data_IF_370387623987
#
_entry.id   IF_370387623987
#
_cell.length_a   1.000
_cell.length_b   1.000
_cell.length_c   1.000
_cell.angle_alpha   90.00
_cell.angle_beta   90.00
_cell.angle_gamma   90.00
#
_symmetry.space_group_name_H-M   'P 1'
#
loop_
_entity.id
_entity.type
_entity.pdbx_description
1 polymer ?
#
# COMPACT_ATOMS: atom_id res chain seq x y z
N UNK A 1 18.90 8.87 -18.04
CA UNK A 1 17.69 8.35 -17.26
C UNK A 1 18.20 8.92 -15.54
N UNK A 2 17.59 9.56 -14.97
CA UNK A 2 17.93 10.22 -14.07
C UNK A 2 17.77 9.58 -13.11
N UNK A 3 18.62 8.61 -11.85
CA UNK A 3 17.68 7.65 -10.46
C UNK A 3 17.90 9.27 -9.65
N UNK A 4 16.68 9.00 -8.87
CA UNK A 4 16.44 9.80 -8.14
C UNK A 4 17.32 8.86 -6.74
N UNK A 5 18.14 9.44 -5.94
CA UNK A 5 18.19 8.85 -4.72
C UNK A 5 17.22 9.35 -3.60
N UNK A 6 16.93 8.34 -2.85
CA UNK A 6 15.93 8.46 -1.37
C UNK A 6 16.07 8.09 -0.58
N UNK A 7 17.42 8.10 0.01
CA UNK A 7 18.06 7.36 0.99
C UNK A 7 18.57 8.66 1.88
N UNK A 8 17.85 8.68 3.27
CA UNK A 8 18.36 9.47 4.19
C UNK A 8 20.03 9.27 4.85
N UNK A 9 20.76 10.48 4.59
CA UNK A 9 22.01 10.03 5.55
C UNK A 9 22.10 9.21 6.25
N UNK A 10 22.95 8.64 6.87
CA UNK A 10 23.45 7.38 7.69
C UNK A 10 22.58 7.59 9.25
N UNK A 11 23.00 8.67 9.10
CA UNK A 11 23.14 9.54 10.97
C UNK A 11 21.11 9.68 11.14
N UNK A 12 20.20 9.54 10.54
CA UNK A 12 18.41 9.55 10.72
C UNK A 12 17.61 8.93 11.61
N UNK A 13 18.54 8.91 12.88
CA UNK A 13 17.98 7.99 14.11
C UNK A 13 16.42 8.06 13.80
N UNK A 14 15.60 9.02 13.32
CA UNK A 14 13.78 8.86 13.76
C UNK A 14 13.95 7.91 12.41
N UNK A 15 14.72 8.28 11.48
CA UNK A 15 14.35 6.80 10.12
C UNK A 15 14.59 5.24 10.83
N UNK A 16 15.64 5.13 11.70
CA UNK A 16 16.06 3.28 12.65
C UNK A 16 14.62 3.41 13.37
N UNK A 17 14.25 4.65 14.08
CA UNK A 17 13.66 3.97 15.40
C UNK A 17 11.97 3.59 14.59
N UNK A 18 11.65 4.96 13.42
CA UNK A 18 10.28 4.03 12.54
C UNK A 18 10.26 2.89 11.82
N UNK A 19 12.01 2.26 11.24
CA UNK A 19 11.78 1.19 10.78
C UNK A 19 11.85 0.21 11.49
N UNK A 20 12.58 -0.20 12.46
CA UNK A 20 12.53 -0.89 13.76
C UNK A 20 11.27 -1.04 14.20
N UNK A 21 10.14 -0.21 14.78
CA UNK A 21 9.21 -0.36 15.07
C UNK A 21 8.05 -0.91 14.11
N UNK A 22 8.09 -0.46 12.88
CA UNK A 22 7.24 -1.43 11.70
C UNK A 22 8.04 -2.84 11.37
N UNK A 23 9.35 -3.10 11.85
CA UNK A 23 9.66 -4.19 11.55
C UNK A 23 9.19 -5.25 12.41
N UNK A 24 9.42 -4.82 13.82
CA UNK A 24 8.50 -5.40 15.04
C UNK A 24 7.47 -5.58 15.07
N UNK A 25 6.18 -4.52 14.13
CA UNK A 25 4.88 -4.79 14.05
C UNK A 25 5.06 -6.55 12.92
N UNK A 26 5.95 -6.11 12.21
CA UNK A 26 5.48 -7.48 11.32
C UNK A 26 6.24 -8.65 11.57
N UNK A 27 6.83 -8.82 12.60
CA UNK A 27 7.21 -10.11 13.14
C UNK A 27 6.18 -10.62 14.52
N UNK A 28 4.62 -9.91 14.33
CA UNK A 28 3.96 -10.54 15.31
C UNK A 28 3.58 -11.51 14.62
N UNK A 29 2.90 -12.34 15.66
CA UNK A 29 2.09 -13.69 14.90
C UNK A 29 0.66 -13.06 14.80
N UNK A 30 0.13 -14.46 13.44
CA UNK A 30 -1.22 -13.57 13.46
C UNK A 30 -2.64 -13.89 14.69
N UNK A 31 -3.04 -12.51 14.92
CA UNK A 31 -3.91 -12.86 15.74
C UNK A 31 -5.66 -12.30 15.43
N UNK A 32 -6.05 -12.71 14.86
CA UNK A 32 -7.92 -12.37 14.48
C UNK A 32 -8.03 -10.99 15.71
N UNK A 33 -7.72 -11.27 16.93
CA UNK A 33 -8.61 -9.83 17.32
C UNK A 33 -7.59 -8.85 17.80
N UNK A 34 -5.99 -9.04 16.99
CA UNK A 34 -5.46 -7.99 16.89
C UNK A 34 -4.68 -8.00 15.57
N UNK A 35 -5.67 -8.08 14.85
CA UNK A 35 -4.71 -8.08 13.63
C UNK A 35 -3.93 -6.96 12.71
N UNK A 36 -2.92 -6.94 12.03
CA UNK A 36 -1.94 -6.33 11.37
C UNK A 36 -2.26 -5.98 9.98
N UNK A 37 -2.87 -4.59 9.89
CA UNK A 37 -3.30 -3.91 8.41
C UNK A 37 -2.41 -2.98 7.91
N UNK A 38 -2.14 -3.24 6.56
CA UNK A 38 -1.09 -2.00 6.04
C UNK A 38 -2.08 -1.36 5.15
N UNK A 39 -2.32 0.07 5.22
CA UNK A 39 -2.80 1.12 4.35
C UNK A 39 -1.91 1.51 3.47
N UNK A 40 -2.26 2.05 2.30
CA UNK A 40 -1.27 2.90 1.40
C UNK A 40 -2.45 3.28 0.42
N UNK A 41 -2.13 4.89 -0.24
CA UNK A 41 -2.41 5.77 -1.19
C UNK A 41 -2.12 5.50 -2.27
N UNK A 42 -2.86 5.45 -3.86
CA UNK A 42 -2.48 5.56 -5.35
C UNK A 42 -3.08 6.54 -5.69
N UNK A 43 -2.72 7.52 -6.03
CA UNK A 43 -3.52 8.39 -6.91
C UNK A 43 -3.36 7.81 -8.32
N UNK A 44 -4.40 7.86 -9.22
CA UNK A 44 -4.87 7.35 -10.66
C UNK A 44 -5.49 8.31 -11.76
N UNK A 45 -5.29 8.38 -12.84
CA UNK A 45 -5.70 8.95 -13.50
C UNK A 45 -6.78 8.58 -14.74
N UNK A 46 -7.55 8.63 -14.55
CA UNK A 46 -8.59 8.44 -15.42
C UNK A 46 -8.12 8.54 -16.98
N UNK A 47 -7.95 7.90 -18.02
CA UNK A 47 -7.74 7.98 -19.23
C UNK A 47 -8.74 7.42 -20.22
N UNK A 48 -9.26 7.97 -21.24
CA UNK A 48 -10.00 7.46 -22.58
C UNK A 48 -9.14 7.34 -23.26
N UNK A 49 -9.50 6.37 -24.59
CA UNK A 49 -9.62 5.95 -25.96
C UNK A 49 -9.67 7.44 -26.66
N UNK A 50 -8.59 7.62 -26.95
CA UNK A 50 -9.68 8.84 -29.03
C UNK A 50 -9.78 8.00 -29.75
N UNK A 51 -9.04 7.02 -30.22
CA UNK A 51 -9.91 6.16 -30.88
C UNK A 51 -9.64 4.38 -30.90
N UNK A 52 -11.11 4.21 -31.07
CA UNK A 52 -10.99 2.61 -30.70
C UNK A 52 -9.84 1.98 -30.75
N UNK A 53 -9.47 0.93 -29.87
CA UNK A 53 -8.49 0.04 -30.14
C UNK A 53 -8.41 -1.01 -31.49
N UNK A 54 -7.55 -1.33 -32.39
CA UNK A 54 -7.47 -2.35 -33.26
C UNK A 54 -7.68 -3.75 -32.10
N UNK A 55 -8.87 -4.36 -32.66
CA UNK A 55 -8.97 -5.89 -32.31
C UNK A 55 -7.93 -6.29 -32.02
N UNK A 56 -7.41 -7.69 -31.45
CA UNK A 56 -6.57 -8.21 -31.45
C UNK A 56 -6.51 -9.11 -33.21
N UNK A 57 -5.77 -10.08 -33.22
CA UNK A 57 -5.53 -10.58 -34.82
C UNK A 57 -4.66 -12.02 -34.27
N UNK A 58 -4.67 -13.40 -34.68
CA UNK A 58 -3.79 -14.27 -34.89
C UNK A 58 -2.60 -13.55 -35.06
N UNK A 59 -1.31 -13.74 -34.15
CA UNK A 59 0.33 -13.54 -33.97
C UNK A 59 0.07 -12.32 -33.98
N UNK A 60 -0.77 -11.40 -33.97
CA UNK A 60 -0.41 -9.86 -33.78
C UNK A 60 -1.41 -9.24 -31.85
N UNK A 61 -0.67 -8.81 -31.45
CA UNK A 61 -1.30 -7.69 -30.43
C UNK A 61 -2.17 -7.11 -30.88
N UNK A 62 -2.99 -6.58 -29.48
CA UNK A 62 -4.03 -5.55 -29.54
C UNK A 62 -3.26 -4.02 -29.74
N UNK A 63 -3.55 -3.05 -30.79
CA UNK A 63 -3.05 -2.27 -30.95
C UNK A 63 -3.55 -1.01 -30.26
N UNK A 64 -3.02 -0.23 -29.57
CA UNK A 64 -3.99 0.97 -29.03
C UNK A 64 -3.46 1.87 -29.47
N UNK A 65 -4.27 3.44 -29.56
CA UNK A 65 -3.35 4.67 -30.45
C UNK A 65 -2.83 5.24 -28.96
N UNK A 66 -1.38 6.13 -29.03
CA UNK A 66 -0.50 6.72 -27.79
C UNK A 66 -1.63 7.93 -27.73
N UNK A 67 -2.41 8.43 -28.41
CA UNK A 67 -3.44 9.46 -27.92
C UNK A 67 -4.03 9.04 -27.22
N UNK A 68 -4.51 9.99 -25.76
CA UNK A 68 -5.38 9.67 -24.79
C UNK A 68 -5.65 11.09 -24.35
N UNK A 69 -7.04 10.77 -23.71
CA UNK A 69 -8.05 11.87 -22.90
C UNK A 69 -8.36 11.26 -21.88
N UNK A 70 -7.77 13.09 -21.04
CA UNK A 70 -7.44 12.73 -19.65
C UNK A 70 -8.55 13.18 -18.69
N UNK A 71 -9.45 12.11 -17.97
CA UNK A 71 -11.04 12.79 -17.88
C UNK A 71 -10.94 12.62 -15.87
N UNK A 72 -9.73 12.97 -15.80
CA UNK A 72 -9.63 13.55 -14.21
C UNK A 72 -8.65 12.42 -13.66
N UNK A 73 -8.43 12.78 -12.32
CA UNK A 73 -7.48 12.30 -11.13
C UNK A 73 -8.46 11.95 -9.95
N UNK A 74 -8.35 11.09 -9.48
CA UNK A 74 -9.06 10.24 -8.26
C UNK A 74 -7.78 9.35 -7.36
N UNK A 75 -8.04 9.08 -6.18
CA UNK A 75 -7.12 8.26 -5.48
C UNK A 75 -7.79 6.69 -4.87
N UNK A 76 -7.23 6.05 -5.19
CA UNK A 76 -7.37 4.76 -4.21
C UNK A 76 -6.54 4.06 -3.57
N UNK A 77 -7.72 3.99 -2.56
CA UNK A 77 -7.33 3.31 -0.99
C UNK A 77 -6.92 2.46 -0.58
N UNK A 78 -5.88 1.59 -0.07
CA UNK A 78 -5.92 -0.07 -0.56
C UNK A 78 -5.46 -0.46 1.08
N UNK A 79 -5.98 -1.52 1.93
CA UNK A 79 -6.18 -1.77 2.54
C UNK A 79 -5.43 -3.56 2.71
N UNK A 80 -4.90 -3.87 3.45
CA UNK A 80 -4.07 -5.50 3.13
C UNK A 80 -4.13 -5.98 4.75
N UNK A 81 -4.68 -6.90 4.84
CA UNK A 81 -4.12 -7.88 6.43
C UNK A 81 -3.39 -8.83 6.05
N UNK A 82 -1.85 -8.57 5.85
CA UNK A 82 -1.00 -9.33 5.31
C UNK A 82 -0.65 -11.05 5.80
N UNK A 83 -1.21 -11.18 6.59
CA UNK A 83 -1.06 -12.32 7.28
C UNK A 83 -2.40 -13.26 6.91
N UNK A 84 -3.86 -11.80 7.34
CA UNK A 84 -4.91 -12.64 7.31
C UNK A 84 -5.80 -13.07 5.61
N UNK A 85 -5.21 -12.30 4.92
CA UNK A 85 -5.15 -12.27 3.69
C UNK A 85 -6.63 -11.67 3.28
N UNK A 86 -7.17 -10.74 4.03
CA UNK A 86 -7.78 -9.74 3.47
C UNK A 86 -7.71 -8.13 3.11
N UNK A 87 -8.27 -8.08 1.87
CA UNK A 87 -7.93 -6.70 0.90
C UNK A 87 -8.99 -5.75 0.77
N UNK A 88 -9.16 -4.67 1.03
CA UNK A 88 -9.97 -4.12 0.71
C UNK A 88 -9.59 -2.61 -0.23
N UNK A 89 -10.32 -2.31 -1.25
CA UNK A 89 -9.81 -0.90 -2.13
C UNK A 89 -11.30 -0.05 -2.41
N UNK A 90 -10.60 1.44 -1.90
CA UNK A 90 -11.71 2.00 -1.92
C UNK A 90 -11.18 2.83 -3.03
N UNK A 91 -12.16 3.66 -3.88
CA UNK A 91 -11.83 4.81 -4.69
C UNK A 91 -12.70 6.29 -4.23
N UNK A 92 -12.16 7.09 -4.38
CA UNK A 92 -12.47 8.41 -4.06
C UNK A 92 -12.09 9.77 -4.90
N UNK A 93 -12.86 10.45 -5.19
CA UNK A 93 -12.47 11.78 -5.67
C UNK A 93 -11.39 12.26 -5.64
N UNK A 94 -11.33 12.79 -3.94
CA UNK A 94 -10.01 13.13 -3.50
C UNK A 94 -9.50 12.02 -2.74
N UNK A 95 -8.11 12.80 -1.68
CA UNK A 95 -7.66 12.41 -0.30
C UNK A 95 -7.72 13.24 0.47
N UNK A 96 -9.02 13.58 1.09
CA UNK A 96 -8.87 14.12 2.39
C UNK A 96 -8.78 13.60 3.76
N UNK A 97 -8.15 14.41 4.61
CA UNK A 97 -8.69 13.95 6.04
C UNK A 97 -10.06 13.10 6.02
N UNK A 98 -10.67 13.63 5.58
CA UNK A 98 -12.27 13.08 5.57
C UNK A 98 -12.61 11.97 5.07
N UNK A 99 -12.01 11.48 3.89
CA UNK A 99 -12.04 10.72 2.95
C UNK A 99 -11.25 9.41 3.65
N UNK A 100 -10.15 9.62 4.44
CA UNK A 100 -8.86 8.42 5.16
C UNK A 100 -9.79 8.23 6.50
N UNK A 101 -10.72 9.29 6.99
CA UNK A 101 -10.90 8.76 8.31
C UNK A 101 -12.55 8.11 8.02
N UNK A 102 -13.33 8.33 6.83
CA UNK A 102 -14.06 7.44 6.66
C UNK A 102 -13.71 5.65 6.64
N UNK A 103 -12.51 5.84 5.42
CA UNK A 103 -12.23 4.50 5.29
C UNK A 103 -11.05 3.89 6.64
N UNK A 104 -11.32 4.51 7.36
CA UNK A 104 -10.82 4.26 8.78
C UNK A 104 -11.92 3.22 10.06
N UNK A 105 -12.71 3.83 9.80
CA UNK A 105 -14.21 3.68 10.02
C UNK A 105 -14.87 2.75 9.62
N UNK A 106 -14.69 2.30 8.19
CA UNK A 106 -15.18 0.98 7.16
C UNK A 106 -13.63 0.19 7.79
N UNK A 107 -12.77 0.20 8.08
CA UNK A 107 -11.81 -0.92 8.75
C UNK A 107 -12.08 -0.95 10.14
N UNK A 108 -12.40 -0.32 10.66
CA UNK A 108 -13.14 -1.00 12.16
C UNK A 108 -14.53 -1.59 12.07
N UNK A 109 -15.34 -1.14 11.66
CA UNK A 109 -16.63 -1.52 11.64
C UNK A 109 -16.98 -2.19 10.68
N UNK A 110 -16.76 -2.24 9.48
CA UNK A 110 -17.10 -3.41 8.36
C UNK A 110 -16.17 -4.15 8.29
N UNK A 111 -14.64 -4.17 8.15
CA UNK A 111 -13.77 -5.26 7.45
C UNK A 111 -13.48 -5.97 8.69
N UNK A 112 -12.79 -4.97 10.18
CA UNK A 112 -12.55 -5.59 11.26
C UNK A 112 -13.52 -5.97 12.34
N UNK A 113 -14.76 -5.99 12.05
CA UNK A 113 -15.50 -5.21 13.42
C UNK A 113 -15.54 -6.28 14.71
N UNK A 114 -14.91 -7.65 14.54
CA UNK A 114 -14.45 -8.19 16.32
C UNK A 114 -13.22 -8.06 16.66
N UNK A 115 -12.03 -7.50 15.78
CA UNK A 115 -11.18 -7.05 16.32
C UNK A 115 -11.23 -6.16 17.47
N UNK A 116 -10.39 -7.15 18.56
CA UNK A 116 -10.41 -5.57 19.86
C UNK A 116 -9.27 -4.25 19.46
N UNK A 117 -8.17 -4.66 18.82
CA UNK A 117 -7.52 -3.88 18.46
C UNK A 117 -6.95 -3.89 17.18
N UNK A 118 -6.97 -3.34 16.23
CA UNK A 118 -6.24 -2.81 15.24
C UNK A 118 -4.89 -2.27 15.12
N UNK A 119 -3.77 -3.13 14.64
CA UNK A 119 -2.40 -2.70 14.59
C UNK A 119 -2.09 -1.99 12.89
N UNK A 120 -2.44 -0.72 12.98
CA UNK A 120 -2.19 -0.70 11.13
C UNK A 120 -0.94 0.14 10.92
N UNK A 121 -0.58 -0.39 10.32
CA UNK A 121 0.75 0.45 9.74
C UNK A 121 0.38 1.18 7.76
N UNK A 122 0.88 2.30 8.22
CA UNK A 122 0.33 3.71 7.01
C UNK A 122 1.97 4.66 7.15
N UNK A 123 1.90 5.37 5.87
CA UNK A 123 2.65 6.42 5.98
C UNK A 123 1.99 8.16 6.98
N UNK A 124 3.32 8.39 7.33
CA UNK A 124 3.03 10.01 8.52
C UNK A 124 2.46 10.93 7.82
N UNK A 125 1.55 10.76 6.58
CA UNK A 125 0.65 11.92 6.11
C UNK A 125 -0.16 12.33 6.70
N UNK A 126 0.08 14.02 6.68
CA UNK A 126 -1.02 15.13 7.73
C UNK A 126 -2.28 14.75 7.60
N UNK A 127 -2.90 14.21 6.80
CA UNK A 127 -4.31 13.35 6.79
C UNK A 127 -4.29 12.19 7.55
N UNK A 128 -3.61 11.60 7.66
CA UNK A 128 -3.16 10.02 8.57
C UNK A 128 -3.05 9.99 10.03
N UNK A 129 -3.79 11.00 10.50
CA UNK A 129 -3.85 11.84 11.93
C UNK A 129 -5.15 11.32 12.92
N UNK A 130 -4.94 10.76 13.66
CA UNK A 130 -5.66 10.73 14.66
C UNK A 130 -6.74 12.17 14.95
N UNK A 131 -6.56 13.44 14.66
CA UNK A 131 -7.21 14.63 14.63
C UNK A 131 -8.48 14.43 13.73
N UNK A 132 -7.77 13.59 12.21
CA UNK A 132 -8.66 13.93 11.32
C UNK A 132 -10.11 12.95 11.67
N UNK A 133 -9.89 12.04 12.32
CA UNK A 133 -11.46 11.22 12.66
C UNK A 133 -12.31 12.49 13.28
N UNK A 134 -11.67 13.32 14.24
CA UNK A 134 -12.42 14.45 14.93
C UNK A 134 -12.52 15.35 13.57
N UNK A 135 -12.79 15.58 12.79
CA UNK A 135 -13.22 16.37 11.68
C UNK A 135 -14.19 16.02 10.79
N UNK A 136 -14.14 14.45 11.03
CA UNK A 136 -15.27 13.54 10.18
C UNK A 136 -16.53 13.35 10.97
N UNK A 137 -16.28 13.34 12.33
CA UNK A 137 -17.20 12.30 13.08
C UNK A 137 -17.67 13.13 14.60
N UNK A 138 -18.90 12.88 15.27
CA UNK A 138 -18.23 13.39 16.88
C UNK A 138 -17.62 13.02 17.92
N UNK A 139 -16.83 13.69 19.01
CA UNK A 139 -16.34 13.50 19.37
C UNK A 139 -15.94 11.86 20.37
N UNK A 140 -17.67 11.39 20.24
CA UNK A 140 -17.42 10.16 20.77
C UNK A 140 -17.19 9.37 19.81
N UNK A 141 -17.85 9.34 18.64
CA UNK A 141 -17.53 8.30 17.84
C UNK A 141 -15.96 8.32 17.40
N UNK A 142 -15.34 8.84 17.24
CA UNK A 142 -14.02 9.42 16.55
C UNK A 142 -13.20 8.80 17.92
N UNK A 143 -13.48 9.23 19.41
CA UNK A 143 -12.68 8.74 20.00
C UNK A 143 -12.75 6.79 19.97
N UNK A 144 -14.34 6.30 19.83
CA UNK A 144 -14.58 4.86 19.81
C UNK A 144 -13.25 4.35 18.76
N UNK A 145 -13.46 4.54 17.47
CA UNK A 145 -12.52 4.30 16.37
C UNK A 145 -11.23 4.24 16.99
N UNK A 146 -10.75 5.36 17.32
CA UNK A 146 -9.44 5.57 18.04
C UNK A 146 -8.39 4.92 18.84
N UNK A 147 -9.93 4.03 20.18
CA UNK A 147 -9.76 3.33 21.02
C UNK A 147 -9.27 1.95 20.61
N UNK A 148 -9.82 1.38 19.35
CA UNK A 148 -9.39 0.29 18.11
C UNK A 148 -8.08 0.31 17.47
N UNK A 149 -7.38 1.58 17.68
CA UNK A 149 -6.17 1.65 16.46
C UNK A 149 -4.96 1.99 17.71
N UNK A 150 -4.25 1.27 17.38
CA UNK A 150 -2.73 1.15 17.15
C UNK A 150 -1.88 1.47 15.67
N UNK A 151 -1.52 2.63 15.61
CA UNK A 151 -0.54 3.51 14.67
C UNK A 151 0.65 3.11 14.92
N UNK A 152 1.33 2.57 13.48
CA UNK A 152 2.55 2.57 13.35
C UNK A 152 3.10 3.21 11.91
N UNK A 153 4.22 4.14 11.74
CA UNK A 153 4.18 4.92 10.69
C UNK A 153 5.35 4.59 10.51
N UNK A 154 5.60 4.41 9.16
CA UNK A 154 6.67 3.90 8.23
C UNK A 154 7.59 5.75 8.11
N UNK A 155 9.13 5.46 8.26
CA UNK A 155 9.72 6.18 8.30
C UNK A 155 9.54 7.54 6.74
N UNK A 156 9.66 8.60 7.01
CA UNK A 156 10.10 9.41 5.47
C UNK A 156 11.14 8.88 4.45
N UNK A 157 10.83 8.48 2.76
CA UNK A 157 11.28 8.16 2.47
C UNK A 157 11.42 6.69 2.62
N UNK A 158 10.49 5.91 3.39
CA UNK A 158 10.46 4.17 3.86
C UNK A 158 8.98 3.65 3.28
N UNK A 159 8.62 4.16 2.32
CA UNK A 159 7.25 3.54 1.98
C UNK A 159 7.40 2.47 1.45
N UNK A 160 8.60 1.90 1.47
CA UNK A 160 8.85 0.20 0.64
C UNK A 160 8.98 -0.76 2.53
N UNK A 161 8.74 0.04 2.99
CA UNK A 161 8.41 -0.73 4.79
C UNK A 161 7.05 -1.06 4.78
N UNK A 162 6.30 -0.28 3.55
CA UNK A 162 4.96 -0.67 3.69
C UNK A 162 4.36 -1.84 3.02
N UNK A 163 3.51 -2.72 3.40
CA UNK A 163 3.14 -4.13 2.75
C UNK A 163 1.89 -3.45 1.39
N UNK A 164 1.40 -2.49 1.73
CA UNK A 164 0.06 -2.18 1.05
C UNK A 164 0.61 -1.90 -0.56
N UNK A 165 1.96 -1.17 -0.42
CA UNK A 165 2.43 -0.85 -2.00
C UNK A 165 2.79 -2.02 -3.06
N UNK A 166 3.20 -3.21 -1.97
CA UNK A 166 2.85 -4.75 -2.62
C UNK A 166 1.51 -4.87 -3.41
N UNK A 167 0.44 -4.90 -2.64
CA UNK A 167 -0.73 -4.96 -3.02
C UNK A 167 -1.12 -4.05 -4.45
N UNK A 168 -0.25 -2.61 -4.13
CA UNK A 168 -1.23 -1.64 -4.79
C UNK A 168 0.00 -1.68 -6.11
N UNK A 169 1.03 -2.64 -6.67
CA UNK A 169 1.40 -2.88 -7.24
C UNK A 169 1.08 -4.51 -8.18
N UNK A 170 0.83 -5.00 -7.66
CA UNK A 170 -0.43 -6.30 -7.78
C UNK A 170 -1.36 -6.07 -8.62
N UNK A 171 -2.27 -5.01 -7.85
CA UNK A 171 -3.28 -4.47 -8.64
C UNK A 171 -3.58 -3.55 -9.39
N UNK A 172 -2.04 -3.25 -9.91
CA UNK A 172 -1.42 -2.21 -11.23
C UNK A 172 -1.16 -3.12 -12.30
N UNK A 173 -0.63 -4.37 -12.09
CA UNK A 173 -0.25 -5.45 -13.04
C UNK A 173 -1.91 -5.82 -13.79
N UNK A 174 -2.22 -6.34 -12.42
CA UNK A 174 -3.68 -7.51 -12.90
C UNK A 174 -5.18 -6.56 -13.47
N UNK A 175 -5.30 -5.10 -12.68
CA UNK A 175 -6.53 -4.26 -12.85
C UNK A 175 -6.23 -3.15 -13.59
N UNK A 176 -4.91 -2.18 -13.75
CA UNK A 176 -4.79 -0.94 -13.72
C UNK A 176 -3.88 -0.77 -14.93
N UNK A 177 -3.47 -2.10 -15.92
CA UNK A 177 -2.71 -1.62 -16.66
C UNK A 177 -3.38 -1.51 -17.96
N UNK A 178 -4.36 -1.01 -18.10
CA UNK A 178 -5.47 -0.44 -19.26
C UNK A 178 -6.03 0.57 -19.11
N UNK A 179 -6.15 1.44 -20.07
CA UNK A 179 -7.04 2.38 -19.51
C UNK A 179 -8.58 2.38 -19.01
N UNK A 180 -8.83 3.30 -17.89
CA UNK A 180 -9.96 3.30 -17.49
C UNK A 180 -10.63 5.01 -17.39
N UNK A 181 -11.32 4.67 -18.01
CA UNK A 181 -12.14 6.10 -18.61
C UNK A 181 -12.97 6.63 -17.49
N UNK A 182 -14.12 5.58 -16.48
CA UNK A 182 -14.71 6.54 -15.81
C UNK A 182 -14.58 5.93 -14.31
N UNK A 183 -14.80 6.88 -13.18
CA UNK A 183 -14.95 6.64 -12.05
C UNK A 183 -15.51 5.33 -11.59
N UNK A 184 -16.81 5.03 -12.44
CA UNK A 184 -18.00 3.91 -12.14
C UNK A 184 -17.61 2.76 -12.77
N UNK A 185 -16.52 3.00 -13.73
CA UNK A 185 -15.48 1.78 -14.10
C UNK A 185 -14.53 0.93 -13.46
N UNK A 186 -13.77 2.00 -13.01
CA UNK A 186 -12.65 1.51 -11.84
C UNK A 186 -13.14 1.12 -10.75
N UNK A 187 -13.82 1.62 -10.16
CA UNK A 187 -14.93 0.52 -9.16
C UNK A 187 -15.45 -0.41 -8.98
N UNK A 188 -16.15 -0.84 -10.60
CA UNK A 188 -16.28 -1.80 -11.13
C UNK A 188 -15.18 -3.08 -11.10
N UNK A 189 -13.84 -2.32 -11.80
CA UNK A 189 -13.03 -3.10 -11.73
C UNK A 189 -12.13 -3.55 -10.47
N UNK A 190 -12.15 -2.91 -9.73
CA UNK A 190 -11.78 -2.89 -8.30
C UNK A 190 -12.20 -3.48 -7.31
N UNK A 191 -13.36 -3.58 -7.69
CA UNK A 191 -14.36 -4.43 -6.62
C UNK A 191 -14.07 -6.17 -7.07
N UNK A 192 -14.33 -5.91 -8.79
CA UNK A 192 -13.50 -7.45 -9.00
C UNK A 192 -12.77 -8.14 -8.16
N UNK A 193 -11.90 -7.44 -8.75
CA UNK A 193 -10.57 -7.37 -8.21
C UNK A 193 -9.77 -8.06 -7.07
N UNK A 194 -10.81 -6.69 -5.71
CA UNK A 194 -11.28 -7.75 -4.32
C UNK A 194 -11.55 -8.46 -3.87
N UNK A 195 -12.44 -9.18 -4.58
CA UNK A 195 -13.50 -10.60 -4.86
C UNK A 195 -12.66 -11.24 -4.99
N UNK A 196 -11.38 -11.03 -5.93
CA UNK A 196 -10.99 -12.38 -6.30
C UNK A 196 -9.98 -12.86 -5.51
N UNK A 197 -8.89 -11.80 -5.15
CA UNK A 197 -8.31 -11.54 -3.72
C UNK A 197 -8.52 -12.51 -2.74
N UNK A 198 -9.11 -11.53 -2.00
CA UNK A 198 -10.28 -12.35 -0.67
C UNK A 198 -10.77 -13.58 -1.01
N UNK A 199 -11.12 -14.45 -2.38
CA UNK A 199 -11.29 -15.42 -2.53
C UNK A 199 -10.06 -16.55 -2.42
N UNK A 200 -9.22 -15.96 -3.06
CA UNK A 200 -7.98 -16.55 -2.96
C UNK A 200 -7.32 -16.94 -1.77
N UNK A 201 -7.70 -15.76 -0.61
CA UNK A 201 -6.80 -15.64 0.31
C UNK A 201 -5.13 -15.27 0.32
N UNK A 202 -5.25 -14.23 -0.24
CA UNK A 202 -4.06 -14.17 -0.55
C UNK A 202 -2.95 -13.25 0.07
N UNK A 203 -2.21 -13.98 0.94
CA UNK A 203 -1.27 -13.38 2.08
C UNK A 203 0.41 -12.75 1.59
N UNK A 204 0.63 -12.30 2.38
CA UNK A 204 1.87 -11.57 2.16
C UNK A 204 2.94 -12.29 3.49
N UNK A 205 4.29 -12.71 2.72
CA UNK A 205 4.40 -13.38 4.75
C UNK A 205 5.91 -12.57 4.19
N UNK A 206 6.30 -11.49 5.23
CA UNK A 206 7.44 -10.72 5.73
C UNK A 206 8.62 -11.32 6.17
N UNK A 207 9.96 -11.00 5.54
CA UNK A 207 10.84 -12.26 6.15
C UNK A 207 11.85 -11.38 6.36
N UNK A 208 12.17 -9.62 6.09
CA UNK A 208 13.24 -8.99 6.63
C UNK A 208 12.98 -8.71 7.97
N UNK A 209 13.96 -8.79 8.66
CA UNK A 209 13.36 -8.72 10.47
C UNK A 209 14.24 -7.76 10.83
N UNK A 210 14.39 -6.96 11.80
CA UNK A 210 15.09 -5.92 12.15
C UNK A 210 16.64 -6.29 12.61
N UNK A 211 17.19 -7.78 13.01
CA UNK A 211 18.63 -7.98 12.91
C UNK A 211 19.04 -7.94 11.72
N UNK A 212 18.40 -8.89 10.13
CA UNK A 212 18.73 -8.16 9.05
C UNK A 212 19.40 -7.21 8.63
N UNK A 213 18.05 -5.74 9.12
CA UNK A 213 18.77 -4.37 8.97
C UNK A 213 19.93 -4.02 9.80
N UNK A 214 20.01 -4.56 10.84
CA UNK A 214 21.20 -3.96 11.47
C UNK A 214 22.86 -4.77 10.76
N UNK A 215 22.80 -6.00 10.47
CA UNK A 215 23.87 -7.15 9.95
C UNK A 215 23.97 -6.58 8.34
N UNK A 216 23.01 -5.53 7.49
CA UNK A 216 23.16 -5.73 6.03
C UNK A 216 22.65 -6.44 5.09
N UNK A 217 22.12 -8.00 6.44
CA UNK A 217 22.20 -8.55 5.04
C UNK A 217 21.43 -8.54 4.00
N UNK A 218 21.52 -9.05 2.87
CA UNK A 218 20.92 -8.39 1.49
C UNK A 218 19.87 -10.10 0.78
N UNK A 219 20.84 -11.37 1.47
CA UNK A 219 20.12 -12.27 0.90
C UNK A 219 18.69 -12.75 1.46
N UNK A 220 18.04 -11.94 0.72
CA UNK A 220 16.58 -12.57 0.79
C UNK A 220 16.21 -13.44 -0.58
N UNK A 221 15.88 -14.96 -0.26
CA UNK A 221 15.54 -15.79 -1.16
C UNK A 221 13.66 -15.85 -1.32
N UNK A 222 13.53 -14.52 -1.98
CA UNK A 222 11.44 -14.93 -2.09
C UNK A 222 11.16 -15.09 -3.89
N UNK A 223 9.93 -15.74 -3.92
CA UNK A 223 10.05 -16.63 -5.10
C UNK A 223 9.29 -15.34 -5.91
N UNK A 224 9.30 -14.50 -6.08
CA UNK A 224 8.82 -13.69 -6.80
C UNK A 224 9.32 -12.11 -7.42
N UNK A 225 9.34 -11.54 -8.42
CA UNK A 225 9.97 -10.74 -9.21
C UNK A 225 9.46 -9.23 -8.44
N UNK A 226 8.94 -9.47 -7.62
CA UNK A 226 8.32 -8.08 -7.15
C UNK A 226 9.35 -8.00 -5.74
N UNK A 227 9.68 -8.89 -5.14
CA UNK A 227 10.91 -8.14 -4.05
C UNK A 227 12.06 -8.16 -4.31
N UNK A 228 12.64 -8.89 -5.64
CA UNK A 228 14.14 -8.11 -6.28
C UNK A 228 14.36 -6.36 -6.16
N UNK A 229 13.31 -5.97 -6.53
CA UNK A 229 13.10 -4.61 -6.53
C UNK A 229 12.92 -3.47 -5.45
N UNK A 230 12.74 -4.31 -4.40
CA UNK A 230 12.48 -3.87 -2.59
C UNK A 230 14.22 -4.47 -2.15
N UNK A 231 14.26 -5.38 -2.34
CA UNK A 231 15.97 -5.80 -1.97
C UNK A 231 17.36 -4.68 -2.23
N UNK A 232 16.87 -4.69 -3.51
CA UNK A 232 17.78 -3.36 -4.30
C UNK A 232 18.17 -2.04 -3.21
N UNK A 233 16.39 -1.58 -3.01
CA UNK A 233 16.64 -0.75 -2.22
C UNK A 233 17.27 -0.59 -0.83
N UNK A 234 17.17 -1.64 -0.50
CA UNK A 234 17.61 -2.49 0.81
C UNK A 234 18.73 -2.40 1.13
N UNK A 235 19.96 -2.78 -0.20
CA UNK A 235 20.90 -2.59 -0.10
C UNK A 235 21.83 -1.39 -0.36
N UNK A 236 21.11 -0.40 -1.47
CA UNK A 236 21.91 0.97 -1.31
C UNK A 236 21.04 1.68 -0.14
N UNK A 237 20.18 1.40 0.89
CA UNK A 237 20.32 2.18 2.17
C UNK A 237 21.20 1.80 2.96
N UNK A 238 21.47 0.21 3.33
CA UNK A 238 22.28 -0.01 4.12
C UNK A 238 24.08 0.16 4.33
N UNK A 239 24.23 0.69 2.75
CA UNK A 239 25.87 0.94 2.68
C UNK A 239 26.47 0.08 2.26
N UNK A 240 26.20 -1.57 2.24
CA UNK A 240 26.94 -2.44 2.05
C UNK A 240 28.10 -2.85 0.76
N UNK A 241 27.75 -1.70 0.11
CA UNK A 241 29.26 -1.10 -1.19
C UNK A 241 30.57 -1.18 -0.51
N UNK A 242 30.76 -1.19 0.41
CA UNK A 242 31.79 -0.22 1.14
C UNK A 242 33.27 -1.81 1.38
N UNK A 243 33.37 -2.95 0.86
CA UNK A 243 34.64 -3.94 0.58
C UNK A 243 34.38 -4.69 -0.45
N UNK A 244 34.89 -4.33 -1.45
CA UNK A 244 35.38 -5.81 -2.27
C UNK A 244 36.76 -4.92 -3.09
N UNK A 245 37.92 -5.39 -2.34
CA UNK A 245 39.29 -4.90 -3.21
C UNK A 245 39.35 -6.35 -3.37
#
# INVERSE_FOLDING_TARGET
MNDYWCIPSKEDADFVACMEDVLDVYELPYGPMYPVVCMDEKPYQLLDDVRQPLPVRPGDNQKTDSEYKRNGTCSIFAFVEPLGGRHHVSVHEHRTAIDWAMEIKYLSDEMLPDAKKIILVMDNLNTHKAASLYKAFPPSEARRIIKRLEIHYTPKHGSWLDMAEIELNVMTRQCLSRRISTLDKLKCELSAWEMERNRDTAKIQWHFQTGDAREGKTDITVSDTIICYFLIKVADILNINDTVH
#
